data_IF_048201771083
#
_entry.id   IF_048201771083
#
_cell.length_a   1.000
_cell.length_b   1.000
_cell.length_c   1.000
_cell.angle_alpha   90.00
_cell.angle_beta   90.00
_cell.angle_gamma   90.00
#
_symmetry.space_group_name_H-M   'P 1'
#
loop_
_entity.id
_entity.type
_entity.pdbx_description
1 polymer ?
#
# COMPACT_ATOMS: atom_id res chain seq x y z
N UNK A 1 1.05 8.41 19.28
CA UNK A 1 0.23 7.83 19.15
C UNK A 1 0.72 6.51 18.05
N UNK A 2 1.62 7.02 16.57
CA UNK A 2 1.83 5.98 16.26
C UNK A 2 2.97 5.24 16.24
N UNK A 3 4.15 5.90 17.15
CA UNK A 3 5.08 5.32 18.00
C UNK A 3 5.00 4.57 19.24
N UNK A 4 3.84 4.45 19.48
CA UNK A 4 3.19 3.92 20.79
C UNK A 4 2.41 2.88 20.23
N UNK A 5 2.68 2.36 19.16
CA UNK A 5 1.67 1.14 18.17
C UNK A 5 2.91 0.81 17.48
N UNK A 6 4.35 0.75 17.49
CA UNK A 6 5.61 0.28 16.96
C UNK A 6 5.77 1.07 15.31
N UNK A 7 5.55 2.19 15.15
CA UNK A 7 5.86 2.68 13.86
C UNK A 7 6.85 4.08 14.07
N UNK A 8 7.51 3.56 13.35
CA UNK A 8 9.14 4.86 13.13
C UNK A 8 8.27 5.77 12.43
N UNK A 9 8.73 6.91 12.74
CA UNK A 9 8.29 8.07 11.67
C UNK A 9 9.04 8.13 11.07
N UNK A 10 9.02 8.39 9.97
CA UNK A 10 9.95 8.35 8.39
C UNK A 10 10.12 9.84 8.19
N UNK A 11 9.07 10.25 7.70
CA UNK A 11 8.77 11.65 6.94
C UNK A 11 7.98 12.07 7.26
N UNK A 12 7.61 13.74 8.00
CA UNK A 12 6.32 14.12 8.25
C UNK A 12 5.90 15.12 6.93
N UNK A 13 4.68 15.32 6.61
CA UNK A 13 4.45 16.40 5.60
C UNK A 13 5.17 16.26 3.94
N UNK A 14 5.01 14.75 3.95
CA UNK A 14 6.04 14.69 2.77
C UNK A 14 5.47 14.86 1.53
N UNK A 15 6.01 15.75 0.46
CA UNK A 15 5.51 16.17 -0.43
C UNK A 15 5.82 15.00 -1.80
N UNK A 16 4.90 14.72 -2.63
CA UNK A 16 5.10 14.45 -3.71
C UNK A 16 4.77 14.59 -5.03
N UNK A 17 4.88 14.28 -6.39
CA UNK A 17 3.95 15.03 -7.25
C UNK A 17 4.15 13.60 -8.56
N UNK A 18 2.96 14.13 -9.18
CA UNK A 18 2.60 13.20 -10.50
C UNK A 18 1.56 13.79 -11.67
N UNK A 19 2.31 13.26 -12.85
CA UNK A 19 1.39 13.88 -14.05
C UNK A 19 -0.25 14.01 -14.26
N UNK A 20 -0.43 14.77 -14.53
CA UNK A 20 -2.14 14.50 -15.02
C UNK A 20 -2.16 15.04 -16.93
N UNK A 21 -2.53 13.99 -17.61
CA UNK A 21 -2.73 14.67 -18.86
C UNK A 21 -4.16 15.10 -19.12
N UNK A 22 -4.26 16.24 -19.60
CA UNK A 22 -5.57 17.08 -20.00
C UNK A 22 -5.20 17.45 -21.26
N UNK A 23 -6.15 17.09 -21.66
CA UNK A 23 -6.34 17.04 -23.69
C UNK A 23 -4.93 17.30 -24.27
N UNK A 24 -4.34 16.29 -24.09
CA UNK A 24 -2.66 15.58 -24.03
C UNK A 24 -1.93 16.54 -23.93
N UNK A 25 -2.07 17.51 -22.58
CA UNK A 25 -0.86 18.70 -22.56
C UNK A 25 -0.85 18.52 -21.24
N UNK A 26 0.45 17.56 -20.37
CA UNK A 26 0.93 17.07 -19.14
C UNK A 26 0.78 18.29 -18.28
N UNK A 27 0.18 18.07 -17.27
CA UNK A 27 0.09 19.47 -15.91
C UNK A 27 0.44 18.16 -14.25
N UNK A 28 1.65 19.02 -14.07
CA UNK A 28 1.91 18.61 -12.22
C UNK A 28 1.35 18.82 -11.44
N UNK A 29 0.90 17.82 -10.76
CA UNK A 29 0.20 17.74 -9.51
C UNK A 29 0.89 17.52 -8.31
N UNK A 30 0.72 18.03 -7.46
CA UNK A 30 1.38 17.98 -6.04
C UNK A 30 0.57 17.27 -4.85
N UNK A 31 0.70 16.28 -4.25
CA UNK A 31 0.10 15.67 -3.24
C UNK A 31 1.29 15.69 -1.60
N UNK A 32 0.70 15.89 -0.78
CA UNK A 32 1.28 15.70 0.80
C UNK A 32 0.84 14.92 1.65
N UNK A 33 1.24 13.94 1.84
CA UNK A 33 1.16 12.99 2.93
C UNK A 33 1.23 13.50 4.14
N UNK A 34 0.47 13.47 5.03
CA UNK A 34 1.33 14.32 6.77
C UNK A 34 1.91 13.44 7.65
N UNK A 35 2.09 12.19 7.25
CA UNK A 35 3.19 11.06 8.18
C UNK A 35 3.13 9.87 6.99
N UNK A 36 4.56 9.53 6.89
CA UNK A 36 5.30 8.87 6.77
C UNK A 36 5.63 7.43 7.34
N UNK A 37 5.50 6.47 7.73
CA UNK A 37 5.64 5.59 8.81
C UNK A 37 6.17 4.18 8.34
N UNK A 38 7.33 3.47 9.61
CA UNK A 38 7.66 2.52 9.21
C UNK A 38 7.23 1.08 9.85
N UNK A 39 7.39 0.09 9.50
CA UNK A 39 6.65 -0.83 10.65
C UNK A 39 7.49 -2.34 10.28
N UNK A 40 8.69 -2.33 10.58
CA UNK A 40 9.43 -3.85 10.18
C UNK A 40 9.71 -3.47 8.68
N UNK A 41 9.79 -4.17 7.94
CA UNK A 41 10.30 -4.05 6.75
C UNK A 41 9.15 -3.23 5.58
N UNK A 42 7.98 -3.13 6.18
CA UNK A 42 6.49 -2.57 5.74
C UNK A 42 6.67 -1.18 5.68
N UNK A 43 6.23 -0.15 4.66
CA UNK A 43 6.02 0.97 4.37
C UNK A 43 4.27 1.67 4.47
N UNK A 44 4.31 2.76 5.08
CA UNK A 44 3.22 3.26 5.32
C UNK A 44 2.84 4.59 5.47
N UNK A 45 1.74 5.13 4.56
CA UNK A 45 1.20 6.42 4.60
C UNK A 45 0.16 6.70 6.15
N UNK A 46 0.11 7.63 6.67
CA UNK A 46 -0.74 8.32 7.57
C UNK A 46 -1.37 9.62 6.89
N UNK A 47 -2.69 9.18 7.22
CA UNK A 47 -3.36 10.88 7.53
C UNK A 47 -3.84 10.89 8.54
N UNK A 48 -3.55 12.31 9.21
CA UNK A 48 -4.27 12.91 10.66
C UNK A 48 -5.70 13.38 9.71
N UNK A 49 -6.29 13.05 10.97
CA UNK A 49 -8.10 14.17 11.22
C UNK A 49 -8.75 14.34 12.19
N UNK A 50 -8.66 15.45 12.26
CA UNK A 50 -9.56 16.03 13.88
C UNK A 50 -10.92 16.39 13.27
N UNK A 51 -11.52 15.91 14.46
CA UNK A 51 -12.70 16.34 13.85
C UNK A 51 -14.02 15.23 13.60
N UNK A 52 -14.79 15.45 14.23
CA UNK A 52 -15.98 14.37 14.08
C UNK A 52 -16.61 13.96 12.56
N UNK A 53 -16.58 15.00 12.12
CA UNK A 53 -16.48 14.31 10.31
C UNK A 53 -15.95 14.25 8.81
N UNK A 54 -14.26 13.88 9.52
CA UNK A 54 -13.32 13.43 8.69
C UNK A 54 -12.46 12.51 8.75
N UNK A 55 -13.11 11.91 9.99
CA UNK A 55 -12.44 10.29 10.46
C UNK A 55 -12.71 9.47 9.59
N UNK A 56 -14.39 9.08 9.12
CA UNK A 56 -14.46 7.62 8.32
C UNK A 56 -13.83 7.71 6.93
N UNK A 57 -13.57 6.51 6.19
CA UNK A 57 -12.99 5.95 5.16
C UNK A 57 -14.13 5.27 4.42
N UNK A 58 -15.15 5.88 5.07
CA UNK A 58 -16.52 5.37 4.13
C UNK A 58 -17.18 6.99 3.79
N UNK A 59 -16.48 7.99 3.80
CA UNK A 59 -16.59 9.57 3.15
C UNK A 59 -16.30 8.98 1.62
N UNK A 60 -16.55 9.96 0.75
CA UNK A 60 -15.97 9.64 -0.56
C UNK A 60 -14.89 10.37 -0.73
N UNK A 61 -14.45 11.58 0.20
CA UNK A 61 -13.34 12.80 -0.07
C UNK A 61 -12.67 11.64 0.86
N UNK A 62 -12.48 11.40 1.98
CA UNK A 62 -11.36 10.76 2.63
C UNK A 62 -11.03 9.31 1.57
N UNK A 63 -11.80 8.36 0.92
CA UNK A 63 -11.96 7.47 0.13
C UNK A 63 -11.23 7.66 -1.09
N UNK A 64 -11.38 9.28 -1.76
CA UNK A 64 -10.26 9.85 -3.13
C UNK A 64 -8.90 9.89 -2.51
N UNK A 65 -8.78 11.10 -1.25
CA UNK A 65 -7.45 11.21 -0.87
C UNK A 65 -6.37 10.05 -0.35
N UNK A 66 -7.19 9.13 0.20
CA UNK A 66 -6.71 7.97 0.90
C UNK A 66 -5.94 7.25 -0.74
N UNK A 67 -6.97 6.92 -1.81
CA UNK A 67 -6.59 6.69 -3.04
C UNK A 67 -5.55 7.20 -3.49
N UNK A 68 -5.54 8.83 -3.86
CA UNK A 68 -4.59 9.53 -4.44
C UNK A 68 -3.10 9.02 -3.67
N UNK A 69 -2.95 8.79 -2.32
CA UNK A 69 -1.87 8.65 -1.90
C UNK A 69 -1.39 6.94 -2.35
N UNK A 70 -2.58 6.48 -2.40
CA UNK A 70 -2.10 4.82 -2.48
C UNK A 70 -0.80 4.46 -3.77
N UNK A 71 -1.97 5.78 -4.94
CA UNK A 71 -1.32 5.85 -6.21
C UNK A 71 0.06 6.41 -6.28
N UNK A 72 0.49 7.41 -5.59
CA UNK A 72 1.27 7.79 -5.69
C UNK A 72 2.42 7.79 -4.87
N UNK A 73 2.59 7.30 -3.51
CA UNK A 73 3.42 6.89 -2.61
C UNK A 73 3.88 5.06 -2.75
N UNK A 74 2.69 4.57 -3.44
CA UNK A 74 2.76 2.99 -3.18
C UNK A 74 3.04 2.22 -2.34
N UNK A 75 2.25 2.78 -0.76
CA UNK A 75 2.78 1.72 0.11
C UNK A 75 2.59 0.74 0.44
N UNK A 76 2.57 0.13 1.55
CA UNK A 76 2.34 -1.28 1.78
C UNK A 76 0.40 -1.44 2.25
N UNK A 77 0.53 0.12 2.77
CA UNK A 77 -1.02 0.37 3.42
C UNK A 77 -1.12 1.39 4.04
N UNK A 78 -2.18 1.95 4.03
CA UNK A 78 -2.49 3.36 4.62
C UNK A 78 -2.89 3.26 6.05
N UNK A 79 -2.70 4.27 7.15
CA UNK A 79 -3.50 4.60 8.38
C UNK A 79 -4.11 6.21 8.20
N UNK A 80 -5.13 5.80 8.71
CA UNK A 80 -6.31 6.99 9.28
C UNK A 80 -5.56 7.16 10.51
N UNK A 81 -5.75 8.11 11.15
CA UNK A 81 -5.46 8.46 12.49
C UNK A 81 -5.94 9.52 12.80
N UNK A 82 -7.09 9.26 13.51
CA UNK A 82 -8.19 9.64 14.69
C UNK A 82 -7.88 10.45 15.90
N UNK A 83 -7.33 11.73 16.01
CA UNK A 83 -6.70 11.92 16.93
C UNK A 83 -7.90 12.45 18.06
N UNK A 84 -9.00 12.49 18.17
CA UNK A 84 -10.12 12.89 18.90
C UNK A 84 -10.18 11.31 19.55
N UNK A 85 -10.45 10.37 19.15
CA UNK A 85 -11.12 9.28 19.31
C UNK A 85 -9.18 8.41 19.96
N UNK A 86 -8.51 8.90 19.57
CA UNK A 86 -7.12 8.14 20.01
C UNK A 86 -7.12 6.81 19.18
N UNK A 87 -7.45 6.58 18.11
CA UNK A 87 -7.50 5.60 17.29
C UNK A 87 -6.88 5.52 15.96
N UNK A 88 -6.26 4.45 15.44
CA UNK A 88 -5.49 4.13 14.33
C UNK A 88 -6.49 3.36 13.82
N UNK A 89 -6.39 3.51 12.27
CA UNK A 89 -7.31 2.31 11.38
C UNK A 89 -6.24 2.55 10.47
N UNK A 90 -6.04 0.73 10.15
CA UNK A 90 -5.64 0.07 8.80
C UNK A 90 -6.34 0.07 7.70
N UNK A 91 -6.29 1.10 6.64
CA UNK A 91 -6.61 1.22 5.37
C UNK A 91 -6.38 -0.01 4.21
N UNK A 92 -6.62 -0.78 3.66
CA UNK A 92 -6.01 -1.60 2.59
C UNK A 92 -6.78 -2.06 1.57
N UNK A 93 -6.39 -1.63 0.43
CA UNK A 93 -6.72 -1.53 -1.21
C UNK A 93 -6.88 -2.81 -1.48
N UNK A 94 -7.84 -4.15 -1.75
CA UNK A 94 -8.09 -5.25 -2.62
C UNK A 94 -7.17 -5.32 -3.45
N UNK A 95 -6.89 -4.36 -4.41
CA UNK A 95 -6.39 -4.36 -5.93
C UNK A 95 -4.37 -4.48 -5.63
N UNK A 96 -4.10 -4.45 -4.28
CA UNK A 96 -2.74 -4.84 -4.08
C UNK A 96 -2.79 -6.34 -3.69
N UNK A 97 -3.84 -6.62 -2.74
CA UNK A 97 -3.82 -8.10 -2.44
C UNK A 97 -3.53 -9.12 -3.41
N UNK A 98 -4.16 -8.96 -4.66
CA UNK A 98 -4.36 -9.75 -6.12
C UNK A 98 -3.04 -10.00 -6.23
N UNK A 99 -2.38 -8.31 -6.15
CA UNK A 99 -0.37 -8.35 -6.59
C UNK A 99 -0.07 -9.68 -6.46
N UNK A 100 0.03 -9.72 -5.03
CA UNK A 100 1.02 -10.64 -4.77
C UNK A 100 0.78 -11.94 -4.45
N UNK A 101 -0.79 -12.63 -4.81
CA UNK A 101 -1.15 -14.04 -5.42
C UNK A 101 -0.10 -14.26 -6.68
N UNK A 102 0.56 -13.70 -7.47
CA UNK A 102 1.24 -13.90 -8.78
C UNK A 102 2.45 -14.24 -8.25
N UNK A 103 3.10 -14.25 -7.80
CA UNK A 103 4.84 -14.67 -7.08
C UNK A 103 4.50 -16.08 -6.20
N UNK A 104 3.14 -16.46 -5.62
CA UNK A 104 2.88 -17.66 -5.09
C UNK A 104 2.14 -18.15 -6.30
N UNK A 105 2.11 -18.04 -7.18
CA UNK A 105 1.41 -18.80 -9.16
C UNK A 105 2.87 -19.31 -9.35
N UNK A 106 3.75 -18.37 -9.61
CA UNK A 106 5.04 -18.81 -10.27
C UNK A 106 5.76 -19.48 -9.46
N UNK A 107 5.92 -19.87 -8.10
CA UNK A 107 6.53 -20.63 -7.06
C UNK A 107 5.95 -22.00 -7.27
N UNK A 108 4.40 -22.00 -7.37
CA UNK A 108 3.77 -23.38 -7.76
C UNK A 108 3.97 -23.80 -9.08
N UNK A 109 4.24 -23.02 -10.22
CA UNK A 109 4.63 -23.41 -11.68
C UNK A 109 6.45 -24.23 -11.64
N UNK A 110 7.02 -23.17 -10.69
CA UNK A 110 8.56 -23.92 -10.58
C UNK A 110 8.72 -24.91 -9.67
N UNK A 111 7.61 -25.18 -8.35
CA UNK A 111 7.36 -26.67 -7.72
C UNK A 111 7.17 -27.64 -8.93
N UNK A 112 6.00 -27.76 -9.90
CA UNK A 112 5.54 -28.66 -10.78
C UNK A 112 6.44 -28.95 -11.65
N UNK A 113 7.44 -28.09 -12.12
CA UNK A 113 8.78 -28.47 -12.92
C UNK A 113 9.60 -28.96 -12.79
N UNK A 114 10.24 -28.75 -11.61
CA UNK A 114 10.87 -29.45 -10.35
C UNK A 114 10.56 -30.79 -10.37
N UNK A 115 9.07 -31.10 -9.99
CA UNK A 115 8.31 -32.36 -9.96
C UNK A 115 8.92 -33.21 -11.48
N UNK A 116 8.38 -32.13 -12.59
CA UNK A 116 8.58 -33.20 -13.96
C UNK A 116 10.02 -33.49 -14.00
N UNK A 117 10.80 -32.41 -13.86
CA UNK A 117 12.06 -33.38 -14.10
C UNK A 117 12.22 -34.22 -13.14
N UNK A 118 12.30 -34.69 -11.91
CA UNK A 118 12.79 -35.61 -11.61
C UNK A 118 12.16 -36.69 -11.56
N UNK A 119 10.44 -36.54 -11.95
CA UNK A 119 9.76 -37.94 -12.33
C UNK A 119 10.03 -37.95 -14.06
N UNK A 120 11.01 -37.50 -14.90
CA UNK A 120 11.06 -37.36 -15.87
C UNK A 120 12.46 -38.19 -16.14
N UNK A 121 13.74 -37.74 -15.28
CA UNK A 121 14.97 -38.20 -14.58
C UNK A 121 14.86 -39.98 -14.19
N UNK A 122 13.71 -40.03 -13.28
CA UNK A 122 13.84 -41.42 -12.79
C UNK A 122 13.28 -42.05 -13.69
N UNK A 123 12.41 -42.02 -14.46
CA UNK A 123 11.70 -42.80 -15.99
C UNK A 123 12.78 -42.98 -17.05
N UNK A 124 13.72 -42.22 -16.84
CA UNK A 124 14.81 -42.61 -18.13
C UNK A 124 15.73 -42.96 -17.59
N UNK A 125 15.78 -44.13 -16.49
CA UNK A 125 17.15 -44.80 -16.08
C UNK A 125 16.53 -46.25 -16.73
N UNK A 126 15.95 -46.76 -17.24
CA UNK A 126 15.70 -47.78 -17.56
C UNK A 126 16.46 -48.16 -18.91
#
# INVERSE_FOLDING_TARGET
MLESRGFEIVDIQKENSYKLYVDGKPYEACVKADIIARKGSKYYVAEVKSGEKATSPRYPETRRQLLEYFLVYKPDGLILVDMEKKNLRKIEYAIVKDRNNNISILLKYALIFIIGLVIGFLTRGE
#
